data_IF_432217265101
#
_entry.id   IF_432217265101
#
_cell.length_a   1.000
_cell.length_b   1.000
_cell.length_c   1.000
_cell.angle_alpha   90.00
_cell.angle_beta   90.00
_cell.angle_gamma   90.00
#
_symmetry.space_group_name_H-M   'P 1'
#
loop_
_entity.id
_entity.type
_entity.pdbx_description
1 polymer ?
#
# COMPACT_ATOMS: atom_id res chain seq x y z
N UNK A 1 2.97 -25.08 13.61
CA UNK A 1 3.06 -23.89 13.21
C UNK A 1 2.31 -23.43 11.84
N UNK A 2 0.96 -23.77 11.20
CA UNK A 2 0.99 -22.89 9.86
C UNK A 2 0.36 -21.58 10.42
N UNK A 3 1.01 -20.32 9.67
CA UNK A 3 0.19 -19.17 9.72
C UNK A 3 0.55 -17.63 8.91
N UNK A 4 1.80 -18.50 8.92
CA UNK A 4 2.61 -17.57 8.23
C UNK A 4 2.17 -18.23 6.23
N UNK A 5 2.05 -17.02 5.23
CA UNK A 5 2.23 -17.44 4.06
C UNK A 5 3.11 -16.25 3.16
N UNK A 6 3.55 -17.22 2.09
CA UNK A 6 4.68 -15.98 1.56
C UNK A 6 3.66 -16.25 0.58
N UNK A 7 3.63 -14.47 -0.16
CA UNK A 7 2.90 -14.10 -1.51
C UNK A 7 3.35 -13.21 -1.97
N UNK A 8 3.79 -13.28 -3.58
CA UNK A 8 4.25 -12.29 -3.61
C UNK A 8 3.02 -11.50 -4.92
N UNK A 9 3.39 -10.57 -4.70
CA UNK A 9 2.28 -9.24 -5.61
C UNK A 9 2.95 -8.76 -7.31
N UNK A 10 2.38 -9.85 -8.02
CA UNK A 10 3.02 -8.72 -9.49
C UNK A 10 1.81 -8.06 -9.99
N UNK A 11 2.84 -6.69 -10.43
CA UNK A 11 1.75 -5.77 -10.55
C UNK A 11 2.50 -5.79 -12.60
N UNK A 12 1.34 -6.69 -13.61
CA UNK A 12 1.58 -6.48 -14.75
C UNK A 12 0.83 -5.35 -15.77
N UNK A 13 0.02 -4.55 -15.34
CA UNK A 13 -0.37 -3.52 -15.44
C UNK A 13 -0.45 -2.19 -14.76
N UNK A 14 -0.48 -0.87 -15.59
CA UNK A 14 -0.82 -0.04 -14.54
C UNK A 14 -0.50 1.03 -15.56
N UNK A 15 -1.43 1.97 -15.46
CA UNK A 15 -1.83 3.51 -15.90
C UNK A 15 -1.51 4.46 -15.48
N UNK A 16 -1.18 5.93 -16.32
CA UNK A 16 -0.54 7.05 -15.86
C UNK A 16 -1.59 8.14 -16.48
N UNK A 17 -2.05 8.83 -15.87
CA UNK A 17 -2.58 10.15 -16.36
C UNK A 17 -2.26 11.34 -16.14
N UNK A 18 -1.68 12.32 -17.35
CA UNK A 18 -1.25 13.48 -16.89
C UNK A 18 -1.98 14.31 -16.75
N UNK A 19 -2.23 15.05 -15.88
CA UNK A 19 -2.87 16.04 -15.28
C UNK A 19 -2.75 17.38 -15.61
N UNK A 20 -1.70 18.18 -16.14
CA UNK A 20 -1.33 19.40 -17.23
C UNK A 20 -0.47 18.72 -18.17
N UNK A 21 -0.51 19.80 -19.20
CA UNK A 21 0.65 19.67 -20.03
C UNK A 21 2.05 19.76 -19.34
N UNK A 22 2.43 20.75 -18.42
CA UNK A 22 3.87 20.84 -17.76
C UNK A 22 4.12 19.55 -17.14
N UNK A 23 3.64 18.89 -16.75
CA UNK A 23 4.28 16.76 -16.20
C UNK A 23 4.54 16.05 -17.42
N UNK A 24 3.83 16.34 -18.95
CA UNK A 24 4.06 16.27 -19.92
C UNK A 24 5.43 16.47 -20.35
N UNK A 25 5.78 17.57 -20.53
CA UNK A 25 7.26 18.10 -21.07
C UNK A 25 8.44 18.05 -20.07
N UNK A 26 7.59 18.17 -18.99
CA UNK A 26 8.71 18.46 -17.71
C UNK A 26 9.42 16.61 -17.40
N UNK A 27 8.34 15.67 -17.38
CA UNK A 27 9.17 14.73 -16.90
C UNK A 27 9.48 13.49 -17.94
N UNK A 28 9.35 14.27 -19.32
CA UNK A 28 10.07 13.46 -20.35
C UNK A 28 9.16 12.38 -20.98
N UNK A 29 7.71 12.38 -20.31
CA UNK A 29 7.39 11.06 -20.99
C UNK A 29 7.33 10.74 -22.05
N UNK A 30 7.01 11.45 -23.41
CA UNK A 30 7.20 10.69 -24.62
C UNK A 30 8.28 9.65 -25.13
N UNK A 31 7.80 8.74 -25.75
CA UNK A 31 9.29 7.68 -25.35
C UNK A 31 9.81 7.05 -24.48
N UNK A 32 9.39 7.64 -23.75
CA UNK A 32 9.96 6.79 -21.82
C UNK A 32 8.77 6.39 -21.32
N UNK A 33 7.90 6.43 -21.50
CA UNK A 33 6.90 5.90 -20.58
C UNK A 33 5.34 5.71 -21.15
N UNK A 34 4.78 4.48 -21.72
CA UNK A 34 3.84 4.40 -22.57
C UNK A 34 3.90 4.92 -24.20
N UNK A 35 3.26 4.22 -25.07
CA UNK A 35 3.27 3.80 -26.54
C UNK A 35 2.21 5.25 -27.39
N UNK A 36 3.09 5.93 -27.76
CA UNK A 36 2.23 7.07 -28.33
C UNK A 36 2.39 8.00 -27.75
N UNK A 37 1.99 9.50 -28.42
CA UNK A 37 1.88 10.64 -28.14
C UNK A 37 0.53 10.62 -26.39
N UNK A 38 1.17 11.91 -25.71
CA UNK A 38 0.87 12.12 -24.39
C UNK A 38 -0.39 13.26 -24.63
N UNK A 39 -1.47 13.17 -23.66
CA UNK A 39 -2.67 13.94 -24.00
C UNK A 39 -3.27 14.51 -22.39
N UNK A 40 -3.15 15.51 -22.19
CA UNK A 40 -3.82 15.70 -20.55
C UNK A 40 -4.85 15.37 -20.43
N UNK A 41 -5.42 14.66 -18.93
CA UNK A 41 -6.19 13.79 -18.82
C UNK A 41 -6.86 12.51 -19.36
N UNK A 42 -6.26 12.20 -20.50
CA UNK A 42 -6.06 10.73 -21.01
C UNK A 42 -5.29 9.87 -20.38
N UNK A 43 -6.08 8.42 -19.80
CA UNK A 43 -5.28 7.68 -19.43
C UNK A 43 -3.84 6.88 -20.09
N UNK A 44 -2.84 6.50 -19.67
CA UNK A 44 -1.87 5.87 -20.80
C UNK A 44 -1.11 4.64 -20.02
N UNK A 45 -1.19 3.18 -20.92
CA UNK A 45 -0.86 2.29 -20.25
C UNK A 45 1.00 2.29 -20.44
N UNK A 46 1.45 1.76 -19.44
CA UNK A 46 2.45 1.94 -19.29
C UNK A 46 3.36 0.24 -19.38
N UNK A 47 2.66 -0.90 -18.97
CA UNK A 47 2.89 -1.92 -19.30
C UNK A 47 3.76 -2.32 -20.68
N UNK A 48 2.78 -1.66 -21.93
CA UNK A 48 3.91 -1.26 -23.14
C UNK A 48 5.28 -0.69 -23.38
N UNK A 49 5.82 -0.65 -22.00
CA UNK A 49 7.29 0.62 -22.11
C UNK A 49 7.68 0.01 -20.78
N UNK A 50 7.38 -1.33 -20.44
CA UNK A 50 8.08 -1.94 -18.92
C UNK A 50 8.02 -0.85 -18.09
N UNK A 51 7.15 0.11 -17.94
CA UNK A 51 6.49 1.06 -17.10
C UNK A 51 7.14 2.53 -17.48
N UNK A 52 7.60 2.74 -16.79
CA UNK A 52 8.35 4.60 -16.29
C UNK A 52 9.41 4.97 -15.81
N UNK A 53 10.56 4.37 -15.85
CA UNK A 53 11.57 4.55 -15.17
C UNK A 53 12.03 6.36 -14.65
N UNK A 54 11.07 7.10 -15.48
CA UNK A 54 11.47 8.65 -14.91
C UNK A 54 10.36 8.86 -13.85
N UNK A 55 9.30 7.95 -13.41
CA UNK A 55 8.62 7.93 -12.36
C UNK A 55 8.68 7.07 -11.38
N UNK A 56 9.94 6.23 -11.41
CA UNK A 56 10.51 4.61 -10.67
C UNK A 56 9.40 3.71 -10.38
N UNK A 57 8.52 3.72 -12.07
CA UNK A 57 7.57 3.29 -12.00
C UNK A 57 8.15 1.69 -13.18
N UNK A 58 7.81 0.58 -12.63
CA UNK A 58 8.70 -0.91 -13.75
C UNK A 58 7.30 -1.54 -13.51
N UNK A 59 7.39 -2.37 -14.82
CA UNK A 59 6.16 -3.13 -15.08
C UNK A 59 6.81 -4.26 -16.32
N UNK A 60 7.08 -5.47 -15.81
CA UNK A 60 6.54 -6.26 -14.41
C UNK A 60 7.39 -6.14 -13.19
N UNK A 61 6.58 -5.69 -12.14
CA UNK A 61 7.58 -5.38 -11.23
C UNK A 61 7.12 -6.79 -10.13
N UNK A 62 7.70 -7.58 -8.91
CA UNK A 62 7.30 -8.54 -8.18
C UNK A 62 7.49 -7.64 -6.99
N UNK A 63 6.70 -7.70 -6.20
CA UNK A 63 7.15 -7.61 -4.65
C UNK A 63 6.89 -8.47 -3.97
N UNK A 64 7.71 -9.12 -2.77
CA UNK A 64 7.88 -10.31 -2.19
C UNK A 64 6.66 -9.52 -0.73
N UNK A 65 6.29 -10.20 -0.36
CA UNK A 65 5.51 -10.60 0.89
C UNK A 65 5.08 -11.17 1.68
N UNK A 66 5.05 -11.18 2.80
CA UNK A 66 4.83 -12.14 3.79
C UNK A 66 3.57 -11.63 4.77
N UNK A 67 2.25 -12.93 5.12
CA UNK A 67 1.01 -12.41 5.37
C UNK A 67 1.41 -13.58 6.29
N UNK A 68 0.68 -12.76 7.73
CA UNK A 68 0.46 -13.80 9.20
C UNK A 68 -1.34 -13.18 9.48
N UNK A 69 -1.99 -14.71 9.30
CA UNK A 69 -2.98 -14.34 10.19
C UNK A 69 -3.30 -15.52 11.62
N UNK A 70 -4.01 -14.47 12.70
CA UNK A 70 -4.13 -15.33 13.73
C UNK A 70 -5.11 -14.85 14.71
N UNK A 71 -5.75 -16.00 15.72
CA UNK A 71 -6.76 -15.23 16.15
C UNK A 71 -6.85 -14.56 17.45
N UNK A 72 -6.96 -13.72 18.30
CA UNK A 72 -7.17 -13.26 19.69
C UNK A 72 -7.54 -14.12 20.49
N UNK A 73 -7.64 -13.81 21.63
CA UNK A 73 -8.14 -14.71 23.24
C UNK A 73 -9.85 -14.73 23.09
N UNK A 74 -10.32 -13.78 22.57
CA UNK A 74 -11.77 -13.46 22.27
C UNK A 74 -12.52 -14.25 21.24
N UNK A 75 -11.56 -14.71 20.25
CA UNK A 75 -11.71 -15.40 18.62
C UNK A 75 -11.92 -14.43 17.67
N UNK A 76 -11.41 -12.96 17.66
CA UNK A 76 -10.92 -11.94 16.63
C UNK A 76 -10.19 -12.60 15.95
N UNK A 77 -10.04 -12.13 14.62
CA UNK A 77 -9.21 -12.33 13.59
C UNK A 77 -8.12 -10.70 13.25
N UNK A 78 -7.00 -11.29 13.23
CA UNK A 78 -5.76 -10.40 12.98
C UNK A 78 -4.89 -10.81 12.11
N UNK A 79 -4.53 -9.99 11.27
CA UNK A 79 -4.06 -9.84 10.25
C UNK A 79 -2.72 -9.01 10.27
N UNK A 80 -1.46 -9.34 9.90
CA UNK A 80 -0.46 -9.02 9.86
C UNK A 80 0.32 -9.26 8.40
N UNK A 81 0.78 -7.77 8.21
CA UNK A 81 1.60 -7.92 6.58
C UNK A 81 3.25 -8.10 7.03
N UNK A 82 3.88 -7.92 5.52
CA UNK A 82 5.38 -8.09 5.92
C UNK A 82 5.53 -6.29 6.03
N UNK A 83 6.52 -5.96 7.22
CA UNK A 83 7.07 -4.28 6.99
C UNK A 83 8.35 -4.13 5.87
N UNK A 84 8.00 -3.73 4.84
CA UNK A 84 9.50 -3.13 4.39
C UNK A 84 10.62 -2.37 5.07
N UNK A 85 11.67 -2.68 5.28
CA UNK A 85 12.48 -1.92 6.05
C UNK A 85 13.17 -0.32 5.38
N UNK A 86 12.77 0.47 6.47
CA UNK A 86 12.36 2.00 5.83
C UNK A 86 13.76 2.48 5.52
N UNK A 87 15.20 1.70 5.56
CA UNK A 87 16.16 1.96 5.61
C UNK A 87 16.88 1.32 3.82
N UNK A 88 16.92 2.25 3.19
CA UNK A 88 16.97 1.99 1.33
C UNK A 88 17.71 0.98 1.22
N UNK A 89 17.35 0.02 1.77
CA UNK A 89 17.55 -1.67 1.12
C UNK A 89 17.12 -1.97 -0.19
N UNK A 90 17.56 -3.43 -0.81
CA UNK A 90 17.10 -3.56 -2.21
C UNK A 90 15.58 -4.08 -1.53
N UNK A 91 14.60 -3.34 -3.20
CA UNK A 91 13.09 -3.51 -2.83
C UNK A 91 13.06 -5.28 -3.02
N UNK A 92 13.83 -5.84 -3.30
CA UNK A 92 13.84 -7.74 -4.05
C UNK A 92 13.40 -7.99 -2.17
N UNK A 93 14.08 -7.82 -1.49
CA UNK A 93 14.54 -8.51 -0.10
C UNK A 93 12.95 -8.43 0.45
N UNK A 94 12.41 -9.86 0.91
CA UNK A 94 11.34 -10.38 1.44
C UNK A 94 11.65 -9.55 2.88
N UNK A 95 10.26 -9.61 3.15
CA UNK A 95 10.36 -8.17 4.45
C UNK A 95 10.36 -9.56 5.65
N UNK A 96 11.11 -9.10 6.76
CA UNK A 96 11.22 -10.46 7.87
C UNK A 96 10.74 -9.77 9.09
N UNK A 97 9.90 -8.48 8.92
CA UNK A 97 9.25 -8.20 10.22
C UNK A 97 7.98 -7.44 10.21
N UNK A 98 7.18 -8.09 10.52
CA UNK A 98 5.57 -7.53 10.76
C UNK A 98 5.28 -6.26 10.90
N UNK A 99 4.36 -5.57 10.19
CA UNK A 99 3.42 -4.37 10.94
C UNK A 99 2.56 -4.85 12.10
N UNK A 100 2.12 -3.78 12.58
CA UNK A 100 1.06 -3.64 13.66
C UNK A 100 -0.28 -4.53 13.01
N UNK A 101 -0.73 -5.04 14.06
CA UNK A 101 -2.12 -5.91 13.60
C UNK A 101 -2.99 -5.46 12.83
N UNK A 102 -3.60 -5.80 12.13
CA UNK A 102 -4.63 -4.96 11.20
C UNK A 102 -6.05 -5.81 11.77
N UNK A 103 -6.94 -5.32 12.23
CA UNK A 103 -8.31 -5.46 12.85
C UNK A 103 -9.39 -5.60 11.59
N UNK A 104 -10.27 -6.37 11.64
CA UNK A 104 -11.46 -6.30 10.92
C UNK A 104 -12.06 -5.12 11.13
N UNK A 105 -12.80 -3.86 10.18
CA UNK A 105 -13.62 -3.14 10.66
C UNK A 105 -15.02 -3.85 11.20
N UNK A 106 -15.09 -2.80 11.82
CA UNK A 106 -16.67 -3.47 12.93
C UNK A 106 -16.78 -4.30 14.19
N UNK A 107 -15.20 -4.98 14.09
CA UNK A 107 -15.10 -5.99 15.51
C UNK A 107 -14.20 -5.76 16.53
N UNK A 108 -14.60 -5.67 17.41
CA UNK A 108 -14.10 -5.40 18.96
C UNK A 108 -13.23 -6.45 19.11
N UNK A 109 -12.08 -5.99 18.75
CA UNK A 109 -10.81 -6.57 19.04
C UNK A 109 -10.37 -6.23 20.37
N UNK A 110 -9.39 -7.36 20.88
CA UNK A 110 -9.07 -7.18 22.47
C UNK A 110 -7.21 -7.40 22.56
N UNK A 111 -6.93 -6.80 22.07
CA UNK A 111 -5.14 -6.99 22.20
C UNK A 111 -4.86 -7.37 23.57
N UNK A 112 -3.66 -8.71 23.60
CA UNK A 112 -2.89 -9.01 24.65
C UNK A 112 -2.08 -7.64 25.23
N UNK A 113 -1.48 -7.64 26.73
CA UNK A 113 -0.86 -6.75 26.81
C UNK A 113 0.07 -6.28 26.70
N UNK A 114 0.73 -7.45 25.62
CA UNK A 114 2.32 -7.21 25.13
C UNK A 114 1.86 -6.15 23.63
N UNK A 115 0.56 -6.38 22.83
CA UNK A 115 0.45 -5.85 21.71
C UNK A 115 -0.31 -4.38 21.62
N UNK A 116 -0.99 -4.22 23.46
CA UNK A 116 -1.27 -3.30 23.99
C UNK A 116 -0.38 -2.45 24.55
N UNK A 117 0.83 -2.83 24.87
CA UNK A 117 2.14 -1.63 25.47
C UNK A 117 3.08 -1.25 24.08
N UNK A 118 2.56 -1.94 23.04
CA UNK A 118 3.01 -1.83 21.49
C UNK A 118 2.36 -0.45 20.68
N UNK A 119 0.88 -0.80 20.61
CA UNK A 119 -0.39 -0.20 20.15
C UNK A 119 -0.28 1.33 21.24
N UNK A 120 -0.22 1.07 22.29
CA UNK A 120 0.03 2.30 23.58
C UNK A 120 0.67 3.38 23.38
N UNK A 121 1.89 2.96 22.90
CA UNK A 121 3.33 3.86 22.17
C UNK A 121 2.61 4.59 21.07
N UNK A 122 2.03 4.03 20.02
CA UNK A 122 1.83 4.99 18.78
C UNK A 122 0.56 5.74 18.57
N UNK A 123 -0.34 5.23 19.43
CA UNK A 123 -1.61 5.96 19.31
C UNK A 123 -1.84 7.21 20.46
N UNK A 124 -1.01 7.90 20.74
CA UNK A 124 -0.77 8.91 21.54
C UNK A 124 -0.95 10.35 20.66
N UNK A 125 -1.99 10.16 19.71
CA UNK A 125 -2.80 11.57 19.59
C UNK A 125 -3.79 11.48 20.42
N UNK A 126 -4.37 12.29 20.91
CA UNK A 126 -5.61 13.09 21.24
C UNK A 126 -6.64 12.07 22.22
N UNK A 127 -6.45 12.20 23.79
CA UNK A 127 -7.38 11.58 24.68
C UNK A 127 -8.94 11.69 24.29
N UNK A 128 -9.66 11.42 24.22
CA UNK A 128 -11.55 11.71 24.12
C UNK A 128 -12.07 10.34 23.77
N UNK A 129 -12.35 9.70 24.20
CA UNK A 129 -13.95 8.50 24.09
C UNK A 129 -13.57 7.85 22.57
N UNK A 130 -13.68 6.30 23.76
CA UNK A 130 -13.49 5.24 22.98
C UNK A 130 -14.54 5.06 21.69
N UNK A 131 -14.17 5.62 20.18
CA UNK A 131 -14.52 4.96 18.98
C UNK A 131 -13.36 4.90 18.22
N UNK A 132 -13.68 3.51 17.69
CA UNK A 132 -13.06 2.41 17.30
C UNK A 132 -12.57 3.54 15.65
N UNK A 133 -11.52 3.78 15.84
CA UNK A 133 -10.63 4.16 14.46
C UNK A 133 -10.16 3.38 13.48
N UNK A 134 -11.22 2.97 13.00
CA UNK A 134 -10.63 2.20 11.79
C UNK A 134 -10.39 3.24 10.89
N UNK A 135 -8.69 3.09 10.59
CA UNK A 135 -7.73 3.85 9.83
C UNK A 135 -8.91 3.81 8.18
N UNK A 136 -9.68 4.44 8.36
CA UNK A 136 -10.33 4.45 6.98
C UNK A 136 -9.33 5.25 5.93
N UNK A 137 -8.44 4.17 5.56
CA UNK A 137 -7.55 4.39 4.16
C UNK A 137 -8.32 5.42 3.50
N UNK A 138 -8.06 6.91 3.51
CA UNK A 138 -9.50 7.84 2.93
C UNK A 138 -8.13 7.63 1.62
N UNK A 139 -9.61 6.53 0.82
CA UNK A 139 -9.48 6.57 -0.34
C UNK A 139 -10.67 7.14 -1.02
N UNK A 140 -10.96 8.22 -0.27
CA UNK A 140 -12.29 9.02 -0.86
C UNK A 140 -12.26 10.32 -1.48
N UNK A 141 -10.64 10.90 -1.51
CA UNK A 141 -10.55 11.78 -2.27
C UNK A 141 -10.56 11.86 -3.70
N UNK A 142 -11.03 10.97 -4.27
CA UNK A 142 -10.67 10.15 -5.85
C UNK A 142 -12.31 10.36 -6.70
N UNK A 143 -13.04 10.05 -5.58
CA UNK A 143 -14.53 9.80 -6.32
C UNK A 143 -15.75 11.29 -6.29
N UNK A 144 -15.12 12.33 -5.46
CA UNK A 144 -15.70 13.46 -5.21
C UNK A 144 -15.61 14.19 -6.53
N UNK A 145 -14.65 14.09 -7.81
CA UNK A 145 -14.18 14.65 -8.97
C UNK A 145 -14.96 13.83 -10.15
N UNK A 146 -16.27 13.68 -10.13
CA UNK A 146 -17.42 12.70 -10.89
C UNK A 146 -18.66 13.30 -10.81
N UNK A 147 -18.98 14.27 -10.44
CA UNK A 147 -20.29 15.29 -10.27
C UNK A 147 -20.03 16.34 -10.59
#
# INVERSE_FOLDING_TARGET
MKGVSDIDFQIERATLTALDHRIITEMRLPGLCGLGEWRVNVPKELATTNGCVSLGVFIPSVRFDVVKVEMDYKGSWLLFLGQADTNNLPQDERPTAFQLPMVKCGEKVSFTEDLRERLGREFYFGGGNALGGCIILIITSLLFLLL
#
